data_IF_196633764275
#
_entry.id   IF_196633764275
#
_cell.length_a   1.000
_cell.length_b   1.000
_cell.length_c   1.000
_cell.angle_alpha   90.00
_cell.angle_beta   90.00
_cell.angle_gamma   90.00
#
_symmetry.space_group_name_H-M   'P 1'
#
loop_
_entity.id
_entity.type
_entity.pdbx_description
1 polymer ?
#
# COMPACT_ATOMS: atom_id res chain seq x y z
N UNK A 1 -4.46 8.11 34.35
CA UNK A 1 -3.66 7.11 33.98
C UNK A 1 -2.47 7.74 33.25
N UNK A 2 -1.20 7.29 34.01
CA UNK A 2 -0.27 7.47 32.89
C UNK A 2 -0.12 6.40 32.26
N UNK A 3 0.42 6.77 30.37
CA UNK A 3 0.77 5.71 29.60
C UNK A 3 2.40 5.80 28.89
N UNK A 4 3.17 5.07 29.50
CA UNK A 4 4.58 5.31 29.23
C UNK A 4 4.52 4.56 27.70
N UNK A 5 5.70 4.73 27.15
CA UNK A 5 6.11 4.06 26.29
C UNK A 5 6.90 3.16 26.17
N UNK A 6 6.97 2.25 26.00
CA UNK A 6 7.69 0.76 26.72
C UNK A 6 8.11 -0.20 24.93
N UNK A 7 9.87 -0.42 25.17
CA UNK A 7 9.84 -0.91 24.14
C UNK A 7 9.51 -2.47 24.01
N UNK A 8 8.98 -3.27 23.22
CA UNK A 8 8.69 -4.34 23.53
C UNK A 8 9.67 -5.40 22.78
N UNK A 9 9.98 -6.63 23.34
CA UNK A 9 10.76 -7.30 23.09
C UNK A 9 10.15 -8.05 21.69
N UNK A 10 11.63 -8.36 20.60
CA UNK A 10 11.52 -8.78 19.63
C UNK A 10 10.56 -10.21 19.33
N UNK A 11 11.00 -10.88 20.42
CA UNK A 11 10.62 -12.41 20.66
C UNK A 11 9.04 -12.01 20.97
N UNK A 12 8.52 -11.61 21.68
CA UNK A 12 6.64 -11.00 21.83
C UNK A 12 6.48 -10.95 20.49
N UNK A 13 6.71 -10.01 19.42
CA UNK A 13 6.21 -9.11 18.56
C UNK A 13 6.36 -10.33 17.18
N UNK A 14 7.26 -11.57 17.27
CA UNK A 14 7.65 -12.87 16.62
C UNK A 14 6.41 -13.74 16.76
N UNK A 15 6.28 -13.93 18.37
CA UNK A 15 4.68 -14.59 18.63
C UNK A 15 3.53 -13.96 18.65
N UNK A 16 3.31 -12.99 18.98
CA UNK A 16 1.90 -12.35 18.45
C UNK A 16 1.73 -12.04 16.76
N UNK A 17 3.17 -12.25 15.75
CA UNK A 17 3.01 -12.41 14.31
C UNK A 17 2.43 -13.73 14.11
N UNK A 18 3.30 -14.94 14.86
CA UNK A 18 2.96 -16.14 14.52
C UNK A 18 1.25 -16.56 14.49
N UNK A 19 0.98 -15.98 16.22
CA UNK A 19 -0.44 -16.29 16.53
C UNK A 19 -1.69 -15.55 15.64
N UNK A 20 -1.34 -14.34 15.11
CA UNK A 20 -1.83 -13.39 14.26
C UNK A 20 -2.17 -14.13 12.52
N UNK A 21 -0.87 -14.43 12.71
CA UNK A 21 -0.64 -14.98 10.66
C UNK A 21 -1.91 -15.50 10.43
N UNK A 22 -2.10 -16.50 10.27
CA UNK A 22 -3.40 -17.29 9.63
C UNK A 22 -4.65 -15.96 9.37
N UNK A 23 -5.11 -15.28 10.78
CA UNK A 23 -6.03 -14.68 10.53
C UNK A 23 -5.45 -12.94 9.51
N UNK A 24 -4.57 -12.56 9.67
CA UNK A 24 -3.25 -11.83 9.12
C UNK A 24 -3.84 -11.99 7.74
N UNK A 25 -3.14 -12.98 7.28
CA UNK A 25 -2.98 -13.22 5.47
C UNK A 25 -4.20 -14.13 5.18
N UNK A 26 -5.71 -14.75 5.70
CA UNK A 26 -7.05 -14.58 5.19
C UNK A 26 -7.18 -13.16 4.90
N UNK A 27 -6.99 -12.15 6.09
CA UNK A 27 -7.58 -10.64 5.40
C UNK A 27 -6.90 -10.22 4.40
N UNK A 28 -5.30 -10.24 4.03
CA UNK A 28 -4.70 -9.46 3.41
C UNK A 28 -4.80 -10.09 2.02
N UNK A 29 -5.35 -11.61 1.65
CA UNK A 29 -5.83 -11.99 0.41
C UNK A 29 -7.57 -11.66 0.25
N UNK A 30 -8.47 -12.43 1.27
CA UNK A 30 -10.21 -12.54 1.02
C UNK A 30 -10.30 -11.18 1.08
N UNK A 31 -10.27 -9.86 1.87
CA UNK A 31 -10.48 -8.64 1.90
C UNK A 31 -10.13 -7.65 0.64
N UNK A 32 -8.90 -8.09 0.53
CA UNK A 32 -8.82 -7.37 -1.46
C UNK A 32 -10.00 -8.35 -2.51
N UNK A 33 -10.10 -9.69 -2.38
CA UNK A 33 -10.42 -10.33 -3.29
C UNK A 33 -12.15 -10.20 -2.99
N UNK A 34 -12.82 -9.80 -2.32
CA UNK A 34 -14.13 -10.17 -1.58
C UNK A 34 -14.43 -8.10 -2.05
N UNK A 35 -13.88 -7.59 -1.14
CA UNK A 35 -14.34 -6.08 -1.06
C UNK A 35 -13.79 -5.04 -2.18
N UNK A 36 -12.74 -5.21 -2.59
CA UNK A 36 -11.61 -4.40 -3.49
C UNK A 36 -11.43 -5.24 -4.98
N UNK A 37 -11.98 -6.09 -5.33
CA UNK A 37 -11.54 -6.69 -6.53
C UNK A 37 -11.73 -5.64 -7.87
N UNK A 38 -13.03 -4.97 -7.81
CA UNK A 38 -13.28 -4.08 -8.43
C UNK A 38 -12.28 -3.24 -9.01
N UNK A 39 -11.79 -2.58 -7.93
CA UNK A 39 -10.46 -1.64 -7.93
C UNK A 39 -10.12 -1.99 -9.20
N UNK A 40 -8.64 -3.07 -9.39
CA UNK A 40 -7.71 -3.24 -10.39
C UNK A 40 -8.63 -3.54 -11.90
N UNK A 41 -9.84 -3.88 -11.37
CA UNK A 41 -10.42 -4.67 -12.74
C UNK A 41 -10.70 -3.35 -13.12
N UNK A 42 -11.56 -1.61 -12.29
CA UNK A 42 -11.54 -0.30 -13.59
C UNK A 42 -10.41 -0.08 -14.11
N UNK A 43 -9.34 -0.13 -13.19
CA UNK A 43 -8.01 0.36 -13.96
C UNK A 43 -7.44 -0.50 -14.95
N UNK A 44 -7.37 -1.49 -15.25
CA UNK A 44 -7.85 -2.33 -16.32
C UNK A 44 -8.54 -2.09 -17.91
N UNK A 45 -10.02 -1.67 -17.05
CA UNK A 45 -11.35 -1.52 -18.47
C UNK A 45 -10.71 -0.02 -18.61
N UNK A 46 -10.32 0.72 -18.01
CA UNK A 46 -9.99 2.57 -18.29
C UNK A 46 -8.62 2.27 -19.00
N UNK A 47 -7.60 1.29 -18.58
CA UNK A 47 -6.66 1.07 -19.75
C UNK A 47 -7.07 0.51 -20.77
N UNK A 48 -7.92 -0.01 -20.67
CA UNK A 48 -8.61 -0.58 -22.32
C UNK A 48 -8.62 0.52 -22.88
N UNK A 49 -9.66 1.45 -22.56
CA UNK A 49 -10.73 3.06 -23.21
C UNK A 49 -9.92 3.49 -23.19
N UNK A 50 -8.61 3.81 -23.20
CA UNK A 50 -7.23 4.84 -23.73
C UNK A 50 -7.29 4.79 -25.24
N UNK A 51 -7.64 5.56 -26.10
CA UNK A 51 -7.35 5.93 -27.51
C UNK A 51 -6.25 5.64 -27.97
N UNK A 52 -5.82 5.65 -29.22
CA UNK A 52 -4.46 5.68 -29.42
C UNK A 52 -3.67 6.09 -30.08
N UNK A 53 -4.84 7.63 -29.90
CA UNK A 53 -4.70 8.85 -30.19
C UNK A 53 -4.30 9.37 -29.09
N UNK A 54 -4.21 9.07 -27.91
CA UNK A 54 -3.75 9.92 -26.54
C UNK A 54 -2.57 10.10 -26.62
N UNK A 55 -1.62 11.16 -26.09
CA UNK A 55 -0.80 11.55 -25.86
C UNK A 55 -0.12 10.36 -24.54
N UNK A 56 1.19 9.76 -24.88
CA UNK A 56 1.80 9.05 -24.21
C UNK A 56 0.80 7.48 -23.88
N UNK A 57 -0.42 7.16 -24.77
CA UNK A 57 -0.72 6.01 -24.91
C UNK A 57 -0.17 5.33 -24.43
N UNK A 58 0.76 4.70 -24.45
CA UNK A 58 1.73 3.40 -23.94
C UNK A 58 1.82 3.83 -22.51
N UNK A 59 2.53 5.33 -22.09
CA UNK A 59 2.81 4.94 -20.55
C UNK A 59 1.83 5.43 -19.94
N UNK A 60 0.41 6.32 -20.71
CA UNK A 60 -0.41 6.20 -19.27
C UNK A 60 -1.50 5.17 -19.51
N UNK A 61 -1.43 4.18 -20.48
CA UNK A 61 -1.98 2.68 -20.46
C UNK A 61 -1.02 1.84 -19.32
N UNK A 62 0.18 1.86 -19.71
CA UNK A 62 0.91 1.27 -18.63
C UNK A 62 0.60 1.77 -17.33
N UNK A 63 0.66 2.65 -16.78
CA UNK A 63 0.44 3.44 -15.07
C UNK A 63 -0.79 3.02 -14.97
N UNK A 64 -2.07 3.02 -15.66
CA UNK A 64 -2.98 2.52 -15.28
C UNK A 64 -3.27 1.40 -14.76
N UNK A 65 -2.36 0.26 -15.62
CA UNK A 65 -2.27 -1.05 -15.45
C UNK A 65 -1.63 -1.33 -13.98
N UNK A 66 -0.79 -0.49 -13.84
CA UNK A 66 0.35 -0.74 -13.26
C UNK A 66 0.03 -0.19 -11.64
N UNK A 67 -0.89 0.25 -11.30
CA UNK A 67 -1.18 1.69 -10.51
C UNK A 67 -2.58 0.60 -9.91
N UNK A 68 -3.54 0.12 -10.82
CA UNK A 68 -4.60 -0.91 -10.21
C UNK A 68 -4.11 -1.77 -9.55
N UNK A 69 -2.56 -2.67 -9.94
CA UNK A 69 -2.11 -4.00 -9.41
C UNK A 69 -0.88 -4.07 -8.42
N UNK A 70 -0.19 -2.96 -8.97
CA UNK A 70 0.95 -3.12 -8.47
C UNK A 70 0.79 -2.76 -6.49
N UNK A 71 -0.12 -2.13 -5.99
CA UNK A 71 -0.17 -1.78 -4.86
C UNK A 71 -0.99 -2.42 -3.95
N UNK A 72 -1.72 -3.39 -4.03
CA UNK A 72 -2.48 -4.58 -3.82
C UNK A 72 -1.25 -5.62 -4.02
N UNK A 73 -0.62 -6.11 -4.66
CA UNK A 73 0.48 -7.04 -5.02
C UNK A 73 1.78 -6.83 -3.80
N UNK A 74 1.91 -5.67 -3.73
CA UNK A 74 2.89 -5.38 -2.71
C UNK A 74 2.66 -5.67 -1.56
N UNK A 75 1.22 -4.87 -1.11
CA UNK A 75 1.01 -5.62 0.01
C UNK A 75 1.24 -6.67 0.24
N UNK A 76 0.24 -7.93 -0.33
CA UNK A 76 0.45 -9.52 -0.27
C UNK A 76 1.29 -9.85 0.32
N UNK A 77 2.95 -9.58 -0.88
CA UNK A 77 3.95 -10.01 -0.80
C UNK A 77 4.47 -9.84 0.41
N UNK A 78 4.51 -8.14 0.66
CA UNK A 78 5.50 -7.98 1.72
C UNK A 78 5.15 -8.52 3.33
N UNK A 79 3.54 -8.98 3.26
CA UNK A 79 2.71 -9.67 4.65
C UNK A 79 3.29 -11.40 4.62
N UNK A 80 2.96 -11.68 2.90
CA UNK A 80 3.71 -13.33 3.06
C UNK A 80 5.39 -12.85 3.75
N UNK A 81 5.91 -12.03 3.43
CA UNK A 81 7.34 -12.20 3.79
C UNK A 81 7.82 -11.89 5.29
N UNK A 82 6.99 -10.93 5.99
CA UNK A 82 6.61 -11.01 7.38
C UNK A 82 6.11 -11.86 8.31
N UNK A 83 5.50 -12.67 7.31
CA UNK A 83 4.96 -14.23 8.09
C UNK A 83 5.74 -15.21 8.15
N UNK A 84 6.62 -15.46 7.00
CA UNK A 84 7.81 -16.38 6.86
C UNK A 84 9.10 -15.94 7.58
N UNK A 85 9.18 -14.81 7.60
CA UNK A 85 10.66 -15.00 8.28
C UNK A 85 9.93 -14.22 9.88
N UNK A 86 8.76 -14.49 10.38
CA UNK A 86 8.56 -15.07 11.95
C UNK A 86 8.71 -16.04 12.16
N UNK A 87 7.83 -17.13 11.01
CA UNK A 87 7.82 -18.62 11.23
C UNK A 87 9.30 -19.22 11.30
N UNK A 88 10.39 -18.63 10.50
CA UNK A 88 11.82 -18.67 10.92
C UNK A 88 12.84 -18.35 12.07
N UNK A 89 11.81 -17.62 12.79
CA UNK A 89 12.28 -17.45 14.17
C UNK A 89 13.62 -15.93 14.04
N UNK A 90 14.24 -15.63 13.11
CA UNK A 90 15.34 -15.11 13.29
C UNK A 90 14.73 -13.88 12.81
N UNK A 91 15.73 -13.10 14.14
CA UNK A 91 15.43 -11.51 14.16
C UNK A 91 15.78 -10.53 13.49
N UNK A 92 17.08 -11.04 12.85
CA UNK A 92 17.28 -9.66 12.12
C UNK A 92 16.48 -9.83 10.84
N UNK A 93 15.69 -11.17 10.20
CA UNK A 93 15.65 -11.12 9.28
C UNK A 93 13.83 -10.55 9.22
N UNK A 94 13.40 -10.96 10.43
CA UNK A 94 12.00 -10.27 10.82
C UNK A 94 12.18 -8.90 10.83
N UNK A 95 12.90 -8.16 11.74
CA UNK A 95 13.27 -7.01 11.82
C UNK A 95 13.61 -5.85 10.50
N UNK A 96 14.20 -6.52 9.81
CA UNK A 96 14.55 -6.38 8.06
C UNK A 96 13.02 -6.23 7.51
N UNK A 97 12.30 -7.34 7.47
CA UNK A 97 10.66 -7.73 7.04
C UNK A 97 10.02 -6.63 6.92
N UNK A 98 9.99 -6.29 8.37
CA UNK A 98 9.14 -4.94 9.29
C UNK A 98 9.52 -3.52 8.08
N UNK A 99 10.57 -3.37 8.26
CA UNK A 99 11.17 -2.34 7.59
C UNK A 99 10.87 -2.52 5.98
N UNK A 100 11.16 -3.68 5.39
CA UNK A 100 10.56 -3.90 4.05
C UNK A 100 8.93 -3.27 3.81
N UNK A 101 8.58 -3.33 4.64
CA UNK A 101 6.72 -3.24 4.47
C UNK A 101 6.55 -1.40 4.74
N UNK A 102 7.54 -0.83 5.08
CA UNK A 102 7.61 0.58 4.65
C UNK A 102 7.48 1.34 3.26
N UNK A 103 8.61 0.36 2.34
CA UNK A 103 8.70 0.49 1.22
C UNK A 103 7.38 0.16 0.36
N UNK A 104 6.48 0.16 1.13
CA UNK A 104 5.37 -0.29 0.29
C UNK A 104 4.11 0.91 0.31
N UNK A 105 4.58 1.84 1.57
CA UNK A 105 4.24 3.19 0.94
C UNK A 105 4.80 3.96 0.60
N UNK A 106 6.02 3.89 0.33
CA UNK A 106 6.84 4.64 -0.51
C UNK A 106 6.40 4.40 -2.17
N UNK A 107 6.17 3.21 -2.39
CA UNK A 107 6.05 2.81 -3.57
C UNK A 107 4.60 3.19 -4.43
N UNK A 108 3.83 3.20 -3.01
CA UNK A 108 2.69 3.60 -3.40
C UNK A 108 2.61 5.46 -4.00
N UNK A 109 3.20 6.30 -2.87
CA UNK A 109 3.46 7.51 -2.99
C UNK A 109 4.25 7.94 -4.61
N UNK A 110 5.08 6.96 -4.93
CA UNK A 110 5.64 6.55 -6.38
C UNK A 110 4.99 6.64 -7.29
N UNK A 111 4.27 5.68 -7.04
CA UNK A 111 3.40 5.78 -8.39
C UNK A 111 2.25 6.56 -8.38
N UNK A 112 1.70 7.20 -7.27
CA UNK A 112 0.98 8.15 -7.36
C UNK A 112 1.49 9.60 -8.08
N UNK A 113 2.92 9.97 -7.73
CA UNK A 113 3.69 10.89 -8.43
C UNK A 113 3.54 11.19 -9.94
N UNK A 114 4.17 9.68 -9.92
CA UNK A 114 4.25 9.13 -11.69
C UNK A 114 2.60 8.89 -12.47
N UNK A 115 2.03 8.79 -11.77
CA UNK A 115 0.57 9.39 -12.34
C UNK A 115 0.06 10.52 -11.94
N UNK A 116 0.53 11.30 -11.54
CA UNK A 116 -0.41 12.84 -11.49
C UNK A 116 0.85 12.84 -12.53
N UNK A 117 2.13 13.12 -13.13
CA UNK A 117 2.84 12.95 -14.23
C UNK A 117 2.60 12.77 -15.61
N UNK A 118 2.38 11.33 -15.76
CA UNK A 118 1.08 10.95 -16.87
C UNK A 118 0.02 11.68 -16.98
N UNK A 119 -0.97 11.71 -15.70
CA UNK A 119 -2.31 12.42 -16.35
C UNK A 119 -2.32 13.94 -16.50
N UNK A 120 -0.92 14.59 -15.95
CA UNK A 120 -1.01 15.81 -16.67
C UNK A 120 -0.50 16.59 -17.87
N UNK A 121 -0.01 15.04 -18.61
CA UNK A 121 0.23 15.20 -20.12
C UNK A 121 -1.06 14.73 -20.80
N UNK A 122 -2.47 14.41 -20.74
CA UNK A 122 -3.10 13.75 -20.89
C UNK A 122 -4.11 15.12 -21.97
N UNK A 123 -4.88 14.88 -22.73
CA UNK A 123 -6.11 15.82 -23.00
C UNK A 123 -7.59 15.01 -23.01
N UNK A 124 -8.85 15.64 -22.84
CA UNK A 124 -9.80 14.70 -22.90
C UNK A 124 -10.44 14.25 -24.07
N UNK A 125 -10.34 14.79 -25.20
CA UNK A 125 -10.73 15.19 -26.47
C UNK A 125 -9.82 13.68 -27.35
N UNK A 126 -8.37 13.35 -26.94
CA UNK A 126 -7.86 12.21 -28.22
C UNK A 126 -7.73 11.16 -26.85
N UNK A 127 -8.16 11.46 -25.63
CA UNK A 127 -7.96 10.46 -24.85
C UNK A 127 -9.38 9.37 -24.47
N UNK A 128 -10.08 9.87 -24.48
CA UNK A 128 -11.15 9.57 -23.59
C UNK A 128 -12.49 8.82 -24.97
N UNK A 129 -12.76 7.31 -25.10
CA UNK A 129 -13.21 6.69 -25.75
C UNK A 129 -14.86 6.96 -25.25
N UNK A 130 -15.68 6.48 -26.35
CA UNK A 130 -17.10 6.61 -26.34
C UNK A 130 -17.47 5.17 -25.22
N UNK A 131 -17.24 4.95 -24.52
CA UNK A 131 -17.46 3.38 -23.48
C UNK A 131 -17.65 4.30 -21.92
N UNK A 132 -18.44 2.90 -21.16
CA UNK A 132 -18.79 3.88 -20.08
C UNK A 132 -17.49 4.16 -19.01
N UNK A 133 -16.41 3.55 -19.17
CA UNK A 133 -15.45 3.91 -18.01
C UNK A 133 -14.56 5.12 -18.78
N UNK A 134 -14.47 6.31 -18.47
CA UNK A 134 -13.87 7.51 -18.57
C UNK A 134 -12.57 7.01 -17.99
N UNK A 135 -10.93 6.62 -18.66
CA UNK A 135 -9.76 6.36 -18.31
C UNK A 135 -9.07 8.09 -17.20
N UNK A 136 -9.32 8.66 -18.14
CA UNK A 136 -8.73 10.31 -17.74
C UNK A 136 -9.68 10.50 -16.07
N UNK A 137 -11.10 10.22 -16.35
CA UNK A 137 -11.55 10.62 -14.96
C UNK A 137 -11.83 9.57 -13.40
N UNK A 138 -11.41 8.12 -14.28
CA UNK A 138 -10.71 7.35 -12.98
C UNK A 138 -9.49 7.59 -12.65
N UNK A 139 -8.66 7.92 -13.30
CA UNK A 139 -7.40 8.33 -12.80
C UNK A 139 -7.51 9.42 -11.77
N UNK A 140 -8.09 10.70 -11.93
CA UNK A 140 -8.13 11.75 -11.25
C UNK A 140 -8.52 11.67 -10.26
N UNK A 141 -10.07 10.42 -10.34
CA UNK A 141 -10.44 10.36 -8.91
C UNK A 141 -9.18 9.86 -7.96
N UNK A 142 -8.83 8.19 -8.33
CA UNK A 142 -7.78 8.00 -7.70
C UNK A 142 -6.72 8.66 -7.27
N UNK A 143 -6.31 9.34 -7.93
CA UNK A 143 -5.06 10.09 -7.64
C UNK A 143 -5.82 11.00 -6.70
N UNK A 144 -6.86 12.40 -6.40
CA UNK A 144 -7.09 12.71 -5.52
C UNK A 144 -6.95 11.88 -4.33
N UNK A 145 -7.97 10.75 -4.10
CA UNK A 145 -8.09 9.75 -2.78
C UNK A 145 -6.66 9.40 -2.20
N UNK A 146 -5.79 9.11 -3.45
CA UNK A 146 -4.44 8.80 -3.14
C UNK A 146 -4.01 9.88 -2.46
N UNK A 147 -3.76 11.27 -2.61
CA UNK A 147 -3.14 12.26 -2.40
C UNK A 147 -3.58 12.23 -1.16
N UNK A 148 -4.82 12.42 -0.49
CA UNK A 148 -5.40 12.72 0.67
C UNK A 148 -4.84 11.41 1.93
N UNK A 149 -4.53 10.74 1.40
CA UNK A 149 -3.63 9.62 2.50
C UNK A 149 -2.34 9.19 2.10
N UNK A 150 -1.77 10.21 0.89
CA UNK A 150 -0.12 9.96 0.96
C UNK A 150 0.25 11.11 2.37
N UNK A 151 0.45 11.84 2.88
CA UNK A 151 1.20 12.77 3.89
C UNK A 151 0.95 11.42 5.14
N UNK A 152 -0.16 10.90 5.68
CA UNK A 152 -0.30 9.94 6.51
C UNK A 152 0.74 8.75 6.58
N UNK A 153 0.73 7.99 5.31
CA UNK A 153 1.48 7.04 4.98
C UNK A 153 3.22 7.62 4.50
N UNK A 154 3.20 8.65 4.09
CA UNK A 154 4.78 8.97 4.23
C UNK A 154 5.42 9.56 5.64
N UNK A 155 4.53 9.95 6.69
CA UNK A 155 4.50 10.31 7.69
C UNK A 155 4.98 9.21 8.79
N UNK A 156 3.89 8.20 8.17
CA UNK A 156 4.18 6.86 9.36
C UNK A 156 5.55 5.95 8.79
N UNK A 157 5.46 6.11 7.58
CA UNK A 157 6.72 5.16 7.03
C UNK A 157 8.33 6.09 7.42
N UNK A 158 8.41 7.44 7.24
CA UNK A 158 9.67 8.13 8.16
C UNK A 158 9.41 8.21 9.32
N UNK A 159 8.12 7.95 10.23
CA UNK A 159 8.48 7.72 11.46
C UNK A 159 8.94 6.35 11.92
N UNK A 160 8.14 5.42 11.33
CA UNK A 160 8.50 3.95 11.30
C UNK A 160 10.04 3.39 10.75
N UNK A 161 10.37 4.08 10.38
CA UNK A 161 11.45 3.88 9.07
C UNK A 161 12.65 4.70 9.88
N UNK A 162 13.17 5.78 10.04
CA UNK A 162 13.99 6.48 10.47
C UNK A 162 14.29 6.78 11.57
N UNK A 163 12.66 7.06 12.33
CA UNK A 163 13.15 7.06 14.10
C UNK A 163 12.84 5.85 14.80
N UNK A 164 12.16 4.74 14.16
CA UNK A 164 10.96 3.78 15.03
C UNK A 164 11.77 2.77 14.95
N UNK A 165 12.31 2.45 16.35
CA UNK A 165 12.22 1.28 16.50
C UNK A 165 10.64 0.80 16.57
N UNK A 166 10.74 -0.33 16.05
CA UNK A 166 9.08 -0.66 15.32
C UNK A 166 8.20 -1.26 16.69
N UNK A 167 8.72 -0.99 17.81
CA UNK A 167 8.47 -2.04 18.86
C UNK A 167 8.41 -1.26 19.87
N UNK A 168 7.97 0.48 20.13
CA UNK A 168 7.15 1.18 21.44
C UNK A 168 5.70 1.14 21.24
N UNK A 169 5.61 0.63 22.31
CA UNK A 169 3.42 0.53 22.43
C UNK A 169 3.46 1.20 23.88
N UNK A 170 2.10 2.10 23.83
CA UNK A 170 1.72 2.58 25.30
C UNK A 170 1.51 1.25 26.15
N UNK A 171 2.07 1.31 27.29
CA UNK A 171 1.19 0.33 28.40
C UNK A 171 0.84 1.62 29.52
N UNK A 172 -0.23 0.70 30.00
CA UNK A 172 -0.70 1.31 31.42
C UNK A 172 -0.06 0.51 32.48
N UNK A 173 0.65 1.85 32.91
CA UNK A 173 0.71 1.05 34.29
C UNK A 173 -0.05 0.75 35.12
N UNK A 174 0.22 -0.34 35.90
CA UNK A 174 -0.46 -0.79 37.27
C UNK A 174 -0.60 0.34 38.31
N UNK A 175 -2.18 0.72 38.28
CA UNK A 175 -2.20 1.87 39.72
C UNK A 175 -1.94 0.73 40.73
N UNK A 176 -0.89 1.07 41.16
CA UNK A 176 -0.19 1.32 42.95
C UNK A 176 0.72 -0.19 43.49
N UNK A 177 1.53 0.49 43.29
CA UNK A 177 2.67 -0.06 44.64
C UNK A 177 2.48 0.86 45.85
#
# INVERSE_FOLDING_TARGET
MATSMKRIPTDQLIEEQKKGAPIILCVSFCAPACCCFWIPLLFFLGAANVLQTCENYESFTAWLRTYGLVPMCCGIVFQVLVTLTACCGNHMLFKLALRLQILTGCVSVGMMIWGWVEWSKTEEVPCVGNDDINPRTLALVFLILGSIGAPSVLAGALYRGLCGDVNMRKVKEPEGV
#
